data_IF_139685704428
#
_entry.id   IF_139685704428
#
_cell.length_a   1.000
_cell.length_b   1.000
_cell.length_c   1.000
_cell.angle_alpha   90.00
_cell.angle_beta   90.00
_cell.angle_gamma   90.00
#
_symmetry.space_group_name_H-M   'P 1'
#
loop_
_entity.id
_entity.type
_entity.pdbx_description
1 polymer ?
#
# COMPACT_ATOMS: atom_id res chain seq x y z
N UNK A 1 -18.54 12.75 -25.55
CA UNK A 1 -18.03 12.96 -24.28
C UNK A 1 -17.09 12.78 -23.89
N UNK A 2 -15.70 13.35 -23.44
CA UNK A 2 -14.71 12.90 -23.07
C UNK A 2 -14.87 11.66 -22.07
N UNK A 3 -13.46 11.16 -22.09
CA UNK A 3 -13.71 9.74 -21.17
C UNK A 3 -13.29 10.54 -19.74
N UNK A 4 -13.67 9.68 -18.89
CA UNK A 4 -13.40 9.74 -17.52
C UNK A 4 -11.39 9.90 -17.46
N UNK A 5 -10.99 11.00 -17.22
CA UNK A 5 -9.10 10.40 -17.10
C UNK A 5 -8.59 9.18 -15.64
N UNK A 6 -8.20 8.08 -16.65
CA UNK A 6 -7.73 7.51 -15.66
C UNK A 6 -6.53 7.75 -14.35
N UNK A 7 -6.62 6.79 -13.42
CA UNK A 7 -5.40 7.59 -12.26
C UNK A 7 -4.29 6.83 -13.12
N UNK A 8 -3.36 7.94 -12.72
CA UNK A 8 -1.85 7.46 -13.67
C UNK A 8 -1.31 6.52 -12.24
N UNK A 9 -0.65 5.54 -12.82
CA UNK A 9 0.50 4.47 -12.35
C UNK A 9 1.66 5.57 -11.43
N UNK A 10 2.38 5.06 -10.16
CA UNK A 10 3.16 5.76 -9.68
C UNK A 10 4.30 4.87 -9.39
N UNK A 11 6.15 4.93 -9.74
CA UNK A 11 6.95 3.75 -9.28
C UNK A 11 6.96 4.10 -8.33
N UNK A 12 7.37 3.31 -7.57
CA UNK A 12 8.43 3.64 -6.29
C UNK A 12 9.14 4.22 -5.54
N UNK A 13 10.11 5.01 -6.47
CA UNK A 13 11.06 5.44 -6.16
C UNK A 13 10.34 7.28 -6.13
N UNK A 14 8.97 7.67 -6.77
CA UNK A 14 8.76 8.74 -6.67
C UNK A 14 8.47 8.87 -5.14
N UNK A 15 7.58 7.41 -4.55
CA UNK A 15 6.96 7.80 -3.31
C UNK A 15 7.82 7.56 -2.17
N UNK A 16 8.74 7.22 -2.27
CA UNK A 16 9.95 6.96 -1.51
C UNK A 16 11.12 7.99 -1.72
N UNK A 17 11.05 8.54 -2.38
CA UNK A 17 11.29 10.31 -2.23
C UNK A 17 10.78 11.55 -1.20
N UNK A 18 9.37 11.19 -1.80
CA UNK A 18 8.24 11.96 -0.45
C UNK A 18 8.40 12.07 0.50
N UNK A 19 8.53 10.34 0.65
CA UNK A 19 8.62 10.00 2.42
C UNK A 19 9.83 10.17 2.65
N UNK A 20 11.07 9.99 2.03
CA UNK A 20 12.06 9.93 2.56
C UNK A 20 13.16 11.34 2.85
N UNK A 21 13.01 12.27 1.46
CA UNK A 21 13.38 13.31 1.13
C UNK A 21 15.24 13.32 1.27
N UNK A 22 15.90 12.42 0.87
CA UNK A 22 16.78 12.00 1.04
C UNK A 22 17.66 12.99 -0.93
N UNK A 23 16.64 12.79 -1.57
CA UNK A 23 17.25 13.81 -2.78
C UNK A 23 16.90 14.84 -3.25
N UNK A 24 17.22 15.99 -3.21
CA UNK A 24 16.48 17.09 -2.65
C UNK A 24 15.92 17.53 -3.98
N UNK A 25 16.06 17.77 -5.33
CA UNK A 25 15.18 17.97 -6.33
C UNK A 25 13.74 16.88 -6.44
N UNK A 26 14.30 15.85 -6.61
CA UNK A 26 13.07 14.69 -6.80
C UNK A 26 12.31 14.97 -5.70
N UNK A 27 12.87 15.48 -4.59
CA UNK A 27 11.76 15.32 -3.69
C UNK A 27 10.93 16.56 -3.35
N UNK A 28 11.30 17.73 -3.90
CA UNK A 28 10.45 18.83 -4.23
C UNK A 28 9.51 18.30 -4.89
N UNK A 29 10.22 17.21 -6.57
CA UNK A 29 9.15 17.13 -7.13
C UNK A 29 7.84 16.29 -6.80
N UNK A 30 8.57 14.99 -6.10
CA UNK A 30 7.68 13.93 -5.32
C UNK A 30 6.27 14.79 -4.77
N UNK A 31 6.97 15.79 -3.69
CA UNK A 31 5.82 16.38 -2.94
C UNK A 31 4.94 17.29 -3.49
N UNK A 32 5.62 17.79 -4.52
CA UNK A 32 4.00 18.71 -5.14
C UNK A 32 2.98 17.83 -5.63
N UNK A 33 3.76 16.69 -6.43
CA UNK A 33 2.81 15.58 -7.03
C UNK A 33 1.80 15.48 -5.87
N UNK A 34 2.37 14.92 -4.44
CA UNK A 34 1.61 13.89 -3.29
C UNK A 34 0.50 15.42 -2.99
N UNK A 35 1.49 16.90 -2.89
CA UNK A 35 0.36 17.41 -2.94
C UNK A 35 -1.68 17.41 -3.36
N UNK A 36 -1.20 17.39 -4.66
CA UNK A 36 -2.17 17.53 -5.65
C UNK A 36 -2.79 15.91 -5.63
N UNK A 37 -2.34 14.88 -5.04
CA UNK A 37 -2.95 14.00 -4.73
C UNK A 37 -3.89 13.97 -3.65
N UNK A 38 -3.20 14.65 -2.46
CA UNK A 38 -3.56 14.78 -0.99
C UNK A 38 -5.72 15.48 -1.29
N UNK A 39 -5.42 16.70 -2.37
CA UNK A 39 -6.68 17.57 -2.64
C UNK A 39 -7.46 16.79 -3.15
N UNK A 40 -6.53 15.57 -4.00
CA UNK A 40 -7.60 14.90 -5.26
C UNK A 40 -7.49 15.57 -6.52
N UNK A 41 -6.57 16.70 -6.76
CA UNK A 41 -6.38 17.57 -8.22
C UNK A 41 -5.74 16.20 -9.32
N UNK A 42 -5.44 15.42 -8.96
CA UNK A 42 -4.54 14.85 -9.19
C UNK A 42 -4.53 13.35 -8.60
N UNK A 43 -4.73 12.01 -9.44
CA UNK A 43 -4.94 10.62 -8.93
C UNK A 43 -4.15 9.67 -9.46
N UNK A 44 -3.49 9.07 -8.61
CA UNK A 44 -2.95 7.54 -8.58
C UNK A 44 -2.80 6.82 -8.34
N UNK A 45 -2.81 5.74 -9.26
CA UNK A 45 -3.50 4.15 -9.08
C UNK A 45 -1.74 3.69 -8.18
N UNK A 46 -1.36 3.35 -7.05
CA UNK A 46 -0.81 2.81 -6.00
C UNK A 46 -1.14 1.21 -6.06
N UNK A 47 -0.52 0.41 -7.24
CA UNK A 47 -0.70 -0.60 -7.02
C UNK A 47 0.42 -2.14 -5.84
N UNK A 48 -0.49 -3.09 -5.59
CA UNK A 48 0.00 -3.75 -4.19
C UNK A 48 1.84 -4.32 -4.32
N UNK A 49 2.38 -4.60 -5.52
CA UNK A 49 3.23 -4.25 -5.71
C UNK A 49 4.36 -3.64 -5.68
N UNK A 50 3.98 -2.33 -5.26
CA UNK A 50 4.71 -1.16 -5.20
C UNK A 50 4.70 -0.78 -3.56
N UNK A 51 3.29 -0.86 -3.14
CA UNK A 51 3.18 -0.78 -1.77
C UNK A 51 3.97 -1.95 -1.03
N UNK A 52 4.58 -3.20 -1.34
CA UNK A 52 5.32 -4.05 -0.91
C UNK A 52 6.68 -3.94 -1.31
N UNK A 53 7.13 -3.66 -2.24
CA UNK A 53 8.54 -2.82 -2.61
C UNK A 53 9.03 -1.76 -1.61
N UNK A 54 7.93 -0.36 -1.21
CA UNK A 54 7.81 0.35 -0.18
C UNK A 54 8.58 -0.12 1.12
N UNK A 55 7.31 -0.87 1.22
CA UNK A 55 7.58 -1.66 2.68
C UNK A 55 9.02 -2.34 2.92
N UNK A 56 9.57 -2.79 2.10
CA UNK A 56 10.36 -3.93 1.99
C UNK A 56 11.83 -2.72 2.41
N UNK A 57 11.84 -1.42 1.21
CA UNK A 57 12.62 -0.54 0.96
C UNK A 57 13.23 -0.20 2.41
N UNK A 58 11.90 0.66 2.44
CA UNK A 58 11.89 1.23 4.15
C UNK A 58 12.39 0.62 5.52
N UNK A 59 11.99 -0.60 5.22
CA UNK A 59 12.50 -1.49 6.76
C UNK A 59 13.77 -1.82 6.59
N UNK A 60 14.57 -2.54 4.93
CA UNK A 60 15.69 -3.34 5.17
C UNK A 60 17.05 -2.32 4.46
N UNK A 61 16.52 -1.00 4.04
CA UNK A 61 17.71 -0.15 3.45
C UNK A 61 17.15 1.15 4.28
N UNK A 62 16.34 1.45 4.69
CA UNK A 62 16.12 2.85 5.88
C UNK A 62 16.22 2.78 7.16
N UNK A 63 15.62 1.34 8.10
CA UNK A 63 15.63 1.28 8.43
C UNK A 63 14.40 1.55 9.83
N UNK A 64 13.14 1.87 9.11
CA UNK A 64 12.19 2.40 9.50
C UNK A 64 11.48 1.87 10.15
N UNK A 65 11.21 1.96 11.59
CA UNK A 65 10.48 0.85 12.07
C UNK A 65 9.01 0.79 11.48
N UNK A 66 8.10 -0.71 11.83
CA UNK A 66 7.13 -0.68 11.51
C UNK A 66 6.11 -0.47 11.34
N UNK A 67 5.82 0.39 12.64
CA UNK A 67 4.86 1.37 13.08
C UNK A 67 4.95 2.86 12.42
N UNK A 68 6.10 3.19 12.59
CA UNK A 68 6.06 4.38 11.27
C UNK A 68 5.81 3.80 9.53
N UNK A 69 6.64 2.91 8.98
CA UNK A 69 6.04 2.51 8.17
C UNK A 69 4.77 2.50 7.74
N UNK A 70 3.79 1.93 8.84
CA UNK A 70 2.37 1.51 8.62
C UNK A 70 1.62 3.06 8.74
N UNK A 71 1.53 3.76 9.56
CA UNK A 71 1.15 4.79 9.61
C UNK A 71 1.69 6.11 8.43
N UNK A 72 2.97 5.91 7.81
CA UNK A 72 3.00 6.60 6.66
C UNK A 72 2.09 6.04 5.36
N UNK A 73 2.36 5.05 5.22
CA UNK A 73 1.52 4.70 3.92
C UNK A 73 -0.26 4.77 4.17
N UNK A 74 -0.43 4.44 5.65
CA UNK A 74 -2.12 4.60 5.95
C UNK A 74 -2.28 6.35 5.37
N UNK A 75 -1.70 7.07 5.45
CA UNK A 75 -1.57 8.49 5.47
C UNK A 75 -2.00 8.73 3.88
N UNK A 76 -0.68 7.92 3.31
CA UNK A 76 -1.31 8.09 1.74
C UNK A 76 -2.24 7.76 1.13
N UNK A 77 -2.84 6.55 1.85
CA UNK A 77 -3.63 5.76 0.94
C UNK A 77 -5.31 6.71 1.56
N UNK A 78 -5.10 8.09 2.75
CA UNK A 78 -6.25 8.35 3.17
C UNK A 78 -6.13 9.47 2.23
N UNK A 79 -5.45 10.12 0.97
CA UNK A 79 -5.21 11.05 0.23
C UNK A 79 -6.54 10.86 -0.74
N UNK A 80 -7.08 11.96 -1.12
CA UNK A 80 -8.50 12.10 -1.61
C UNK A 80 -8.17 11.37 -3.39
N UNK A 81 -6.62 11.61 -4.16
CA UNK A 81 -6.39 10.85 -4.98
C UNK A 81 -6.07 9.56 -5.50
N UNK A 82 -5.64 9.27 -4.28
CA UNK A 82 -5.49 7.74 -4.35
C UNK A 82 -6.33 6.50 -4.81
N UNK A 83 -6.60 6.34 -6.19
CA UNK A 83 -7.38 5.15 -6.89
C UNK A 83 -7.86 4.59 -7.37
N UNK A 84 -6.87 3.57 -7.06
CA UNK A 84 -6.27 2.12 -8.02
C UNK A 84 -8.09 1.37 -7.78
N UNK A 85 -7.80 0.37 -8.57
CA UNK A 85 -9.01 -0.80 -8.19
C UNK A 85 -8.43 -1.90 -6.98
N UNK A 86 -7.30 -1.44 -6.62
CA UNK A 86 -7.28 -2.42 -5.18
C UNK A 86 -7.15 -1.47 -3.83
N UNK A 87 -7.25 0.14 -4.34
CA UNK A 87 -6.86 0.72 -2.65
C UNK A 87 -7.51 0.45 -1.57
N UNK A 88 -9.03 0.00 -1.30
CA UNK A 88 -9.74 -0.78 -0.55
C UNK A 88 -9.08 -1.36 0.01
N UNK A 89 -8.45 -2.95 -0.86
CA UNK A 89 -8.17 -3.72 -0.39
C UNK A 89 -6.40 -3.85 0.24
N UNK A 90 -5.77 -2.88 -0.27
CA UNK A 90 -4.68 -2.43 0.48
C UNK A 90 -4.94 -1.70 1.63
N UNK A 91 -5.94 -0.73 1.73
CA UNK A 91 -6.12 0.06 2.91
C UNK A 91 -6.35 -0.56 4.03
N UNK A 92 -7.09 -2.23 3.55
CA UNK A 92 -7.53 -2.99 4.72
C UNK A 92 -6.50 -3.73 5.11
N UNK A 93 -5.68 -4.40 4.18
CA UNK A 93 -4.12 -4.76 4.78
C UNK A 93 -3.23 -3.73 5.02
N UNK A 94 -2.93 -2.85 5.18
CA UNK A 94 -2.54 -1.69 5.93
C UNK A 94 -2.72 -1.64 7.55
N UNK A 95 -3.94 -1.51 7.71
CA UNK A 95 -4.51 -1.67 8.59
C UNK A 95 -4.31 -3.06 9.61
N UNK A 96 -4.31 -3.93 9.08
CA UNK A 96 -3.63 -5.53 9.28
C UNK A 96 -2.32 -5.49 9.71
N UNK A 97 -1.59 -5.21 9.19
CA UNK A 97 -0.31 -4.79 8.67
C UNK A 97 0.21 -3.89 10.02
N UNK A 98 -0.47 -2.67 9.73
CA UNK A 98 -0.32 -2.10 11.57
C UNK A 98 -0.52 -2.78 12.99
N UNK A 99 -1.86 -3.17 12.67
CA UNK A 99 -2.29 -3.98 14.09
C UNK A 99 -1.82 -5.54 14.65
N UNK A 100 -0.87 -5.86 13.96
CA UNK A 100 -0.21 -7.33 13.88
C UNK A 100 1.37 -7.22 13.23
N UNK A 101 1.86 -8.55 13.44
CA UNK A 101 3.47 -8.92 13.04
C UNK A 101 3.51 -9.36 11.84
N UNK A 102 2.32 -9.78 11.47
CA UNK A 102 2.26 -10.76 9.81
C UNK A 102 2.36 -10.01 8.80
N UNK A 103 3.61 -9.99 8.05
CA UNK A 103 4.20 -9.70 6.59
C UNK A 103 3.14 -8.96 5.58
N UNK A 104 2.92 -7.59 5.45
CA UNK A 104 2.32 -6.87 4.33
C UNK A 104 1.59 -7.78 2.97
N UNK A 105 2.65 -8.76 2.41
CA UNK A 105 2.02 -9.69 1.53
C UNK A 105 1.06 -10.78 1.95
N UNK A 106 1.06 -11.18 2.97
CA UNK A 106 0.07 -12.36 3.55
C UNK A 106 -1.02 -11.22 3.88
N UNK A 107 -1.22 -10.12 4.94
CA UNK A 107 -2.00 -9.03 5.26
C UNK A 107 -2.96 -8.51 3.76
N UNK A 108 -1.84 -8.79 2.56
CA UNK A 108 -2.80 -8.50 1.49
C UNK A 108 -3.63 -9.52 0.67
N UNK A 109 -2.90 -10.45 1.12
CA UNK A 109 -3.51 -11.62 0.33
C UNK A 109 -4.70 -11.81 0.75
N UNK A 110 -4.78 -11.95 2.26
CA UNK A 110 -5.91 -12.21 3.18
C UNK A 110 -7.24 -10.99 3.12
N UNK A 111 -6.89 -9.83 2.59
CA UNK A 111 -7.71 -8.74 2.50
C UNK A 111 -8.22 -8.85 1.04
N UNK A 112 -7.51 -9.11 0.19
CA UNK A 112 -7.88 -9.11 -1.31
C UNK A 112 -9.19 -11.17 -1.16
N UNK A 113 -8.61 -11.84 -1.15
CA UNK A 113 -9.58 -13.00 -0.44
C UNK A 113 -10.36 -12.83 0.02
N UNK A 114 -10.59 -12.12 1.37
CA UNK A 114 -11.76 -11.76 1.92
C UNK A 114 -13.07 -10.59 1.30
N UNK A 115 -12.21 -9.67 0.76
CA UNK A 115 -13.07 -8.70 -0.19
C UNK A 115 -13.70 -8.95 -1.64
N UNK A 116 -12.97 -10.52 -2.28
CA UNK A 116 -13.30 -10.54 -3.35
C UNK A 116 -13.63 -12.00 -3.13
N UNK A 117 -14.06 -12.95 -2.01
CA UNK A 117 -14.55 -14.23 -1.73
C UNK A 117 -14.09 -14.78 -2.03
N UNK A 118 -12.74 -14.60 -1.93
CA UNK A 118 -11.96 -16.51 -2.43
C UNK A 118 -11.15 -16.82 -1.37
N UNK A 119 -11.18 -18.36 -1.55
CA UNK A 119 -10.33 -19.49 -0.97
C UNK A 119 -8.78 -19.39 -0.71
N UNK A 120 -7.96 -18.76 0.07
CA UNK A 120 -6.52 -18.86 -0.35
C UNK A 120 -5.80 -20.40 0.07
N UNK A 121 -5.01 -20.62 -0.90
CA UNK A 121 -4.33 -22.00 -0.45
C UNK A 121 -3.07 -21.30 -0.07
N UNK A 122 -2.53 -22.09 1.59
CA UNK A 122 -1.63 -21.85 2.25
C UNK A 122 -0.92 -23.02 2.89
N UNK A 123 -0.02 -23.07 3.44
CA UNK A 123 0.26 -24.19 4.24
C UNK A 123 0.54 -23.08 5.97
N UNK A 124 0.49 -22.09 5.75
CA UNK A 124 0.62 -21.26 7.26
C UNK A 124 -0.83 -20.98 7.57
N UNK A 125 -1.21 -22.25 8.74
CA UNK A 125 -2.57 -21.75 9.40
C UNK A 125 -2.65 -20.70 10.30
N UNK A 126 -1.55 -20.43 10.89
CA UNK A 126 -1.51 -19.32 12.01
C UNK A 126 -1.70 -18.38 11.63
N UNK A 127 -1.27 -17.39 10.69
CA UNK A 127 -1.40 -16.46 10.12
C UNK A 127 -2.78 -15.96 9.94
N UNK A 128 -3.10 -16.95 8.18
CA UNK A 128 -4.22 -16.80 7.81
C UNK A 128 -5.78 -16.99 9.00
N UNK A 129 -5.59 -18.20 10.21
CA UNK A 129 -6.56 -18.02 11.04
C UNK A 129 -6.80 -16.71 11.98
N UNK A 130 -5.78 -15.82 12.12
CA UNK A 130 -5.74 -15.02 12.81
C UNK A 130 -5.85 -13.34 11.60
N UNK A 131 -5.98 -13.56 10.81
CA UNK A 131 -6.47 -12.79 9.72
C UNK A 131 -8.12 -13.05 9.58
N UNK A 132 -8.17 -14.22 10.22
CA UNK A 132 -10.07 -14.22 9.95
C UNK A 132 -10.24 -14.31 8.16
N UNK A 133 -9.26 -15.73 7.58
CA UNK A 133 -9.38 -15.75 6.27
C UNK A 133 -9.50 -16.85 5.83
N UNK A 134 -10.29 -17.44 5.18
CA UNK A 134 -11.18 -18.89 4.76
C UNK A 134 -9.39 -19.17 4.06
N UNK A 135 -8.93 -20.05 4.59
CA UNK A 135 -7.40 -20.82 3.94
C UNK A 135 -8.11 -21.92 3.93
N UNK A 136 -7.11 -22.57 2.93
CA UNK A 136 -6.89 -24.23 2.70
C UNK A 136 -5.73 -24.67 2.25
N UNK A 137 -5.26 -25.77 3.10
CA UNK A 137 -4.08 -26.38 2.90
C UNK A 137 -4.24 -27.31 1.27
N UNK A 138 -3.35 -26.70 0.68
CA UNK A 138 -3.15 -27.74 -0.79
C UNK A 138 -3.30 -29.06 -0.71
#
# INVERSE_FOLDING_TARGET
MPQPKKPRLVDTNVLLRYLVGDEPRQTERATSLMERVEDGSEELDIPPVVVAEMIWTLEKFYEVPRRDIAQKLMTIFSFKGVRGPETSIISTALRSYASTKIDFVDCYLASRANEQNMVLYSFDKKDFSRLKTRWQSP
#
